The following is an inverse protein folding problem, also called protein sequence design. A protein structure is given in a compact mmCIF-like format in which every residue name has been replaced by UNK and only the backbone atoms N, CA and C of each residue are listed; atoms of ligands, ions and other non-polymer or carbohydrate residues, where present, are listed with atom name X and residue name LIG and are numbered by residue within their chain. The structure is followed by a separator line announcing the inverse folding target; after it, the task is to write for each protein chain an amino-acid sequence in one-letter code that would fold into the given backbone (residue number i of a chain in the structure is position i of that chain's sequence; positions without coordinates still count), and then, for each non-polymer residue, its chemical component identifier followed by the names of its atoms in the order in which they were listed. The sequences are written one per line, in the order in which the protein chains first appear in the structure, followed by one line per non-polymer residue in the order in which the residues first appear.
data_IF_903804579336
#
_entry.id   IF_903804579336
#
_cell.length_a   1.000
_cell.length_b   1.000
_cell.length_c   1.000
_cell.angle_alpha   90.00
_cell.angle_beta   90.00
_cell.angle_gamma   90.00
#
_symmetry.space_group_name_H-M   'P 1'
#
loop_
_entity.id
_entity.type
_entity.pdbx_description
1 polymer ?
#
# COMPACT_ATOMS: atom_id res chain seq x y z
N UNK A 1 7.02 -20.17 12.38
CA UNK A 1 6.50 -21.58 13.15
C UNK A 1 5.68 -20.85 14.81
N UNK A 2 4.28 -20.49 14.52
CA UNK A 2 3.66 -20.40 16.04
C UNK A 2 1.49 -21.32 15.86
N UNK A 3 1.96 -22.21 14.87
CA UNK A 3 0.94 -23.04 14.84
C UNK A 3 0.89 -24.31 14.99
N UNK A 4 2.26 -24.64 15.30
CA UNK A 4 2.91 -26.14 16.09
C UNK A 4 3.22 -26.90 17.16
N UNK A 5 3.15 -25.06 18.04
CA UNK A 5 3.50 -25.81 19.30
C UNK A 5 2.50 -26.49 20.57
N UNK A 6 2.40 -27.65 20.76
CA UNK A 6 1.48 -28.12 22.01
C UNK A 6 0.81 -27.94 22.58
N UNK A 7 1.65 -27.03 23.54
CA UNK A 7 1.38 -26.26 24.59
C UNK A 7 0.64 -24.47 24.21
N UNK A 8 1.09 -24.43 22.95
CA UNK A 8 0.14 -23.04 22.83
C UNK A 8 -1.05 -23.47 22.23
N UNK A 9 -1.33 -24.51 21.06
CA UNK A 9 -2.75 -25.14 20.80
C UNK A 9 -3.75 -25.19 22.10
N UNK A 10 -3.01 -25.60 23.21
CA UNK A 10 -3.94 -26.15 24.63
C UNK A 10 -3.83 -24.97 25.54
N UNK A 11 -3.70 -23.83 25.49
CA UNK A 11 -4.11 -22.24 25.79
C UNK A 11 -4.94 -22.15 25.02
N UNK A 12 -4.99 -21.87 23.96
CA UNK A 12 -5.94 -21.54 22.65
C UNK A 12 -7.59 -22.76 22.92
N UNK A 13 -6.85 -23.83 22.55
CA UNK A 13 -8.31 -24.51 23.41
C UNK A 13 -9.21 -24.16 24.49
N UNK A 14 -8.35 -23.81 25.24
CA UNK A 14 -8.73 -23.04 26.55
C UNK A 14 -9.62 -21.84 26.71
N UNK A 15 -9.33 -21.23 25.88
CA UNK A 15 -9.52 -19.58 25.70
C UNK A 15 -11.78 -19.74 24.96
N UNK A 16 -12.47 -19.55 26.11
CA UNK A 16 -13.69 -19.88 25.59
C UNK A 16 -13.59 -19.13 24.42
N UNK A 17 -14.59 -19.60 23.27
CA UNK A 17 -14.50 -19.52 21.77
C UNK A 17 -15.16 -17.93 21.74
N UNK A 18 -16.10 -17.52 22.83
CA UNK A 18 -16.64 -15.70 22.75
C UNK A 18 -16.11 -14.90 23.21
N UNK A 19 -14.77 -15.33 23.91
CA UNK A 19 -13.56 -14.17 24.26
C UNK A 19 -12.68 -14.43 23.26
N UNK A 20 -12.47 -15.73 22.68
CA UNK A 20 -11.80 -15.64 21.52
C UNK A 20 -12.34 -15.01 20.03
N UNK A 21 -13.71 -14.84 20.11
CA UNK A 21 -14.29 -13.77 19.01
C UNK A 21 -13.61 -12.62 19.43
N UNK A 22 -14.30 -12.39 20.56
CA UNK A 22 -14.25 -10.87 20.79
C UNK A 22 -12.61 -10.34 20.60
N UNK A 23 -11.95 -10.74 21.40
CA UNK A 23 -10.53 -10.48 20.82
C UNK A 23 -10.07 -10.15 19.44
N UNK A 24 -10.12 -11.35 18.60
CA UNK A 24 -10.22 -11.45 17.02
C UNK A 24 -11.37 -10.45 16.36
N UNK A 25 -12.54 -9.60 16.91
CA UNK A 25 -13.47 -8.45 16.02
C UNK A 25 -12.46 -7.46 17.07
N UNK A 26 -11.97 -7.55 18.05
CA UNK A 26 -11.17 -5.98 18.76
C UNK A 26 -10.11 -6.38 17.68
N UNK A 27 -9.29 -6.87 17.65
CA UNK A 27 -8.02 -7.00 17.03
C UNK A 27 -7.99 -6.35 15.41
N UNK A 28 -8.95 -6.76 14.48
CA UNK A 28 -9.45 -6.34 13.35
C UNK A 28 -10.18 -5.22 13.67
N UNK A 29 -10.79 -4.69 14.15
CA UNK A 29 -11.27 -3.28 14.52
C UNK A 29 -10.11 -2.34 14.66
N UNK A 30 -9.61 -2.74 15.27
CA UNK A 30 -8.03 -2.10 15.87
C UNK A 30 -7.02 -2.06 14.47
N UNK A 31 -6.97 -3.47 13.59
CA UNK A 31 -6.35 -3.20 12.58
C UNK A 31 -6.86 -2.34 11.24
N UNK A 32 -8.44 -2.32 11.46
CA UNK A 32 -8.85 -1.36 10.48
C UNK A 32 -8.65 -0.27 11.16
N UNK A 33 -8.84 0.36 12.26
CA UNK A 33 -8.31 1.21 12.72
C UNK A 33 -7.06 2.15 12.55
N UNK A 34 -6.04 1.17 12.73
CA UNK A 34 -4.19 1.48 12.71
C UNK A 34 -4.22 1.44 10.96
N UNK A 35 -4.94 0.73 10.19
CA UNK A 35 -5.27 1.36 9.13
C UNK A 35 -6.23 2.31 8.39
N UNK A 36 -6.85 2.85 9.15
CA UNK A 36 -8.03 3.35 8.98
C UNK A 36 -7.58 4.80 7.96
N UNK A 37 -7.81 4.68 7.02
CA UNK A 37 -8.44 6.22 6.10
C UNK A 37 -7.72 7.51 6.43
N UNK A 38 -6.61 7.24 6.65
CA UNK A 38 -6.00 8.97 6.96
C UNK A 38 -4.68 7.95 6.14
N UNK A 39 -4.81 8.86 5.03
CA UNK A 39 -3.84 8.65 4.13
C UNK A 39 -2.23 8.92 4.94
N UNK A 40 -1.00 7.95 5.38
CA UNK A 40 -0.28 8.52 5.91
C UNK A 40 0.69 9.54 4.79
N UNK A 41 0.45 10.65 4.94
CA UNK A 41 0.86 11.76 4.21
C UNK A 41 2.02 11.00 3.76
N UNK A 42 2.22 10.85 2.46
CA UNK A 42 3.54 10.43 2.09
C UNK A 42 4.55 11.15 2.32
N UNK A 43 5.53 10.51 2.68
CA UNK A 43 7.04 11.06 3.56
C UNK A 43 8.18 10.36 2.91
N UNK A 44 8.71 11.04 1.93
CA UNK A 44 9.83 10.32 0.85
C UNK A 44 11.03 9.91 1.95
N UNK A 45 11.51 9.85 2.97
CA UNK A 45 11.98 9.37 4.04
C UNK A 45 11.56 8.37 4.81
N UNK A 46 10.14 7.83 4.87
CA UNK A 46 9.74 6.59 5.36
C UNK A 46 9.41 5.72 4.82
N UNK A 47 9.38 6.68 3.22
CA UNK A 47 8.60 5.13 2.24
C UNK A 47 9.46 4.60 1.61
N UNK A 48 9.52 3.24 1.85
CA UNK A 48 10.38 1.84 1.80
C UNK A 48 10.55 2.13 0.66
N UNK A 49 9.45 2.40 -0.74
CA UNK A 49 9.56 2.02 -1.71
C UNK A 49 10.47 3.35 -2.75
N UNK A 50 9.86 4.33 -1.78
CA UNK A 50 10.74 5.76 -2.62
C UNK A 50 12.40 4.98 -2.42
N UNK A 51 12.96 4.45 -1.48
CA UNK A 51 14.01 4.04 -1.02
C UNK A 51 14.59 3.18 -1.76
N UNK A 52 13.69 2.35 -2.06
CA UNK A 52 14.40 0.95 -2.86
C UNK A 52 14.18 1.72 -4.15
N UNK A 53 13.49 2.70 -4.71
CA UNK A 53 13.65 3.05 -6.48
C UNK A 53 14.90 4.06 -6.31
N UNK A 54 15.62 4.74 -5.12
CA UNK A 54 16.75 5.92 -5.31
C UNK A 54 18.06 4.03 -4.89
N UNK A 55 17.69 3.25 -4.71
CA UNK A 55 18.76 1.87 -4.64
C UNK A 55 18.86 1.47 -5.57
N UNK A 56 17.77 0.83 -6.60
CA UNK A 56 17.47 0.40 -8.10
C UNK A 56 17.96 1.44 -9.05
N UNK A 57 18.14 2.51 -8.70
CA UNK A 57 18.34 3.50 -9.73
C UNK A 57 19.47 4.45 -9.81
N UNK A 58 20.72 3.52 -8.34
CA UNK A 58 22.33 3.93 -8.55
C UNK A 58 22.81 2.25 -9.58
N UNK A 59 22.08 0.94 -9.65
CA UNK A 59 22.75 0.31 -10.51
C UNK A 59 22.19 0.19 -11.79
N UNK A 60 21.06 0.76 -12.16
CA UNK A 60 20.47 0.38 -13.39
C UNK A 60 19.13 1.42 -14.03
N UNK A 61 19.45 2.46 -14.86
CA UNK A 61 18.67 3.51 -15.16
C UNK A 61 17.26 2.95 -15.37
N UNK A 62 15.94 3.71 -14.79
CA UNK A 62 14.65 3.80 -15.70
C UNK A 62 14.14 4.93 -15.57
N UNK A 63 13.50 5.51 -16.76
CA UNK A 63 12.52 6.40 -16.75
C UNK A 63 11.39 6.81 -16.00
N UNK A 64 10.78 5.42 -15.42
CA UNK A 64 9.20 5.24 -14.73
C UNK A 64 9.57 4.44 -13.64
N UNK A 65 9.33 4.51 -12.47
CA UNK A 65 8.91 3.40 -12.04
C UNK A 65 7.61 3.56 -10.79
N UNK A 66 6.98 2.23 -11.07
CA UNK A 66 5.36 2.60 -11.37
C UNK A 66 5.08 1.19 -10.52
N UNK A 67 4.45 1.88 -9.05
CA UNK A 67 4.44 1.01 -8.09
C UNK A 67 2.79 1.05 -7.58
N UNK A 68 2.23 0.11 -6.76
CA UNK A 68 0.39 0.20 -6.38
C UNK A 68 0.48 -0.21 -5.01
N UNK A 69 -0.43 -0.91 -4.82
CA UNK A 69 -0.82 -1.21 -3.18
C UNK A 69 -0.92 -0.41 -1.89
N UNK A 70 -0.21 1.05 -2.13
CA UNK A 70 -0.70 2.01 -1.06
C UNK A 70 -1.65 2.43 -1.14
N UNK A 71 -2.66 2.65 -2.30
CA UNK A 71 -4.17 3.56 -2.39
C UNK A 71 -3.68 4.79 -2.20
N UNK A 72 -2.38 5.36 -2.84
CA UNK A 72 -1.94 6.61 -2.34
C UNK A 72 -2.02 7.38 -3.95
N UNK A 73 -2.60 8.25 -4.83
CA UNK A 73 -2.21 8.43 -5.82
C UNK A 73 -0.30 9.86 -5.58
N UNK A 74 0.41 9.24 -6.02
CA UNK A 74 1.74 10.43 -5.94
C UNK A 74 2.20 10.06 -7.29
N UNK A 75 2.70 11.08 -7.97
CA UNK A 75 3.87 11.42 -8.87
C UNK A 75 4.96 12.28 -8.41
N UNK A 76 6.04 12.10 -8.22
CA UNK A 76 7.16 13.15 -8.34
C UNK A 76 8.96 12.41 -8.89
N UNK A 77 9.13 13.38 -9.12
CA UNK A 77 10.58 12.92 -9.69
C UNK A 77 11.57 12.88 -8.51
N UNK A 78 12.69 11.10 -8.75
CA UNK A 78 13.15 10.70 -7.83
C UNK A 78 14.62 11.81 -8.22
N UNK A 79 14.76 11.99 -9.36
CA UNK A 79 16.39 12.95 -9.60
C UNK A 79 15.47 13.80 -11.65
N UNK A 80 16.51 13.96 -12.33
CA UNK A 80 16.23 14.89 -13.34
C UNK A 80 15.52 13.94 -14.48
N UNK A 81 15.75 12.44 -14.54
CA UNK A 81 15.29 12.27 -15.62
C UNK A 81 14.64 10.77 -14.91
N UNK A 82 14.17 10.23 -14.03
CA UNK A 82 13.64 9.30 -13.25
C UNK A 82 12.58 9.73 -12.53
N UNK A 83 11.19 8.96 -13.06
CA UNK A 83 9.64 9.76 -12.00
C UNK A 83 9.59 8.42 -11.27
N UNK A 84 9.38 8.58 -9.69
CA UNK A 84 8.45 7.59 -8.77
C UNK A 84 7.08 8.69 -9.13
N UNK A 85 6.24 6.91 -9.57
CA UNK A 85 4.75 6.65 -9.81
C UNK A 85 3.95 5.62 -8.48
N UNK A 86 2.96 6.33 -7.65
CA UNK A 86 2.47 5.32 -6.52
C UNK A 86 0.42 5.49 -7.30
N UNK A 87 0.40 4.27 -8.31
CA UNK A 87 -0.90 4.35 -8.40
C UNK A 87 -1.97 4.21 -7.20
N UNK A 88 -2.87 5.18 -7.38
CA UNK A 88 -4.22 4.42 -6.65
C UNK A 88 -4.65 3.50 -6.40
N UNK A 89 -6.22 3.77 -5.99
CA UNK A 89 -6.94 2.46 -5.89
C UNK A 89 -8.22 3.12 -6.50
N UNK A 90 -8.86 2.07 -7.38
CA UNK A 90 -10.08 1.58 -8.41
C UNK A 90 -11.36 1.35 -7.58
N UNK A 91 -11.33 1.63 -6.38
CA UNK A 91 -12.77 1.79 -5.63
C UNK A 91 -13.51 3.18 -5.17
N UNK A 92 -12.66 3.63 -4.95
CA UNK A 92 -12.58 5.03 -4.40
C UNK A 92 -12.03 6.23 -5.22
N UNK A 93 -10.92 6.22 -5.74
CA UNK A 93 -10.29 7.02 -6.88
C UNK A 93 -10.37 7.25 -8.11
N UNK A 94 -11.04 6.23 -8.39
CA UNK A 94 -10.91 5.41 -9.95
C UNK A 94 -9.67 5.93 -10.68
N UNK A 95 -8.99 5.39 -10.45
CA UNK A 95 -7.28 6.09 -11.02
C UNK A 95 -6.83 5.04 -11.55
N UNK A 96 -6.18 5.47 -12.84
CA UNK A 96 -5.38 4.90 -14.09
C UNK A 96 -4.32 5.54 -14.11
N UNK A 97 -3.16 4.63 -14.59
CA UNK A 97 -2.17 4.89 -15.55
C UNK A 97 -2.16 4.55 -17.28
N UNK A 98 -1.49 6.17 -17.58
CA UNK A 98 -1.57 5.58 -18.84
C UNK A 98 -0.11 5.76 -19.66
N UNK A 99 0.36 4.88 -20.21
CA UNK A 99 1.99 4.93 -21.02
C UNK A 99 1.61 5.06 -22.61
N UNK A 100 2.16 6.22 -23.06
CA UNK A 100 2.13 6.37 -24.47
C UNK A 100 3.21 5.88 -25.04
N UNK A 101 4.27 5.44 -24.74
CA UNK A 101 5.30 4.73 -25.45
C UNK A 101 6.53 5.89 -24.49
N UNK A 102 5.96 7.30 -24.79
CA UNK A 102 7.11 7.89 -24.32
C UNK A 102 7.15 8.58 -23.05
N UNK A 103 5.70 8.44 -22.57
CA UNK A 103 5.26 9.54 -21.00
C UNK A 103 4.60 8.81 -20.29
N UNK A 104 4.22 8.66 -19.13
CA UNK A 104 3.44 8.14 -18.11
C UNK A 104 3.10 9.62 -17.03
N UNK A 105 1.84 9.26 -17.65
CA UNK A 105 0.70 10.11 -16.96
C UNK A 105 -0.44 9.04 -15.95
N UNK A 106 -0.67 9.86 -14.74
CA UNK A 106 -1.95 9.53 -13.80
C UNK A 106 -2.80 10.00 -14.09
N UNK A 107 -3.54 9.30 -14.58
CA UNK A 107 -5.34 10.02 -14.54
C UNK A 107 -6.62 9.42 -14.01
N UNK A 108 -7.68 10.21 -13.63
CA UNK A 108 -9.15 9.64 -12.61
C UNK A 108 -9.65 9.67 -13.96
N UNK A 109 -10.87 8.59 -13.70
CA UNK A 109 -11.99 8.68 -14.06
C UNK A 109 -12.72 9.35 -13.54
N UNK A 110 -13.40 10.49 -14.02
CA UNK A 110 -14.03 11.24 -12.97
C UNK A 110 -15.93 11.10 -14.54
N UNK A 111 -16.99 10.33 -13.86
CA UNK A 111 -17.82 10.22 -14.69
C UNK A 111 -18.44 11.85 -14.70
N UNK A 112 -18.32 12.50 -15.33
CA UNK A 112 -19.27 14.06 -15.65
C UNK A 112 -20.45 13.33 -16.00
N UNK A 113 -21.73 13.70 -15.46
CA UNK A 113 -22.60 13.27 -15.52
C UNK A 113 -23.25 14.17 -17.05
N UNK A 114 -23.38 13.37 -17.82
CA UNK A 114 -24.68 13.83 -19.00
C UNK A 114 -26.19 14.18 -18.61
#
# INVERSE_FOLDING_TARGET
MLFTSRPLQWMFSRLHPNFAFTLAHAWSKNSRLAKGIVGEEFKKENEGLYVFSEKVLKNEFFDFLVFGHRHLLVEMPINEKSKFVLLGEWISLFSYGVFDGENFELRRYNKEKS
#
